data_IF_535957452516
#
_entry.id   IF_535957452516
#
_cell.length_a   1.000
_cell.length_b   1.000
_cell.length_c   1.000
_cell.angle_alpha   90.00
_cell.angle_beta   90.00
_cell.angle_gamma   90.00
#
_symmetry.space_group_name_H-M   'P 1'
#
loop_
_entity.id
_entity.type
_entity.pdbx_description
1 polymer ?
#
# COMPACT_ATOMS: atom_id res chain seq x y z
N UNK A 1 -10.96 14.17 2.80
CA UNK A 1 -10.31 13.92 4.14
C UNK A 1 -8.93 12.95 3.39
N UNK A 2 -7.79 14.06 3.68
CA UNK A 2 -6.35 13.70 3.26
C UNK A 2 -5.42 13.72 4.08
N UNK A 3 -4.98 12.62 4.64
CA UNK A 3 -4.09 12.61 5.22
C UNK A 3 -2.39 11.90 5.21
N UNK A 4 -0.88 12.60 5.50
CA UNK A 4 -0.05 11.52 4.99
C UNK A 4 0.07 9.94 5.61
N UNK A 5 0.68 9.22 4.78
CA UNK A 5 1.19 8.06 5.36
C UNK A 5 2.40 8.11 5.24
N UNK A 6 3.06 7.11 6.14
CA UNK A 6 4.36 6.36 5.30
C UNK A 6 4.22 5.01 4.81
N UNK A 7 4.71 4.83 4.20
CA UNK A 7 5.09 3.86 2.96
C UNK A 7 6.44 3.30 2.95
N UNK A 8 7.11 2.38 3.52
CA UNK A 8 8.30 1.48 3.50
C UNK A 8 8.50 1.11 2.17
N UNK A 9 9.33 1.50 1.57
CA UNK A 9 9.73 1.27 -0.01
C UNK A 9 11.04 0.63 0.08
N UNK A 10 11.16 -0.43 -0.66
CA UNK A 10 11.85 -1.51 -0.83
C UNK A 10 12.38 -1.47 -2.64
N UNK A 11 13.76 -1.50 -2.49
CA UNK A 11 14.30 -1.20 -3.81
C UNK A 11 14.65 -2.76 -4.41
N UNK A 12 13.73 -3.54 -5.16
CA UNK A 12 13.66 -4.72 -5.92
C UNK A 12 14.94 -4.49 -7.29
N UNK A 13 15.70 -3.35 -7.20
CA UNK A 13 17.07 -3.53 -8.28
C UNK A 13 16.73 -3.34 -9.93
N UNK A 14 17.26 -2.73 -10.80
CA UNK A 14 17.11 -2.33 -12.15
C UNK A 14 17.59 -3.51 -12.88
N UNK A 15 17.12 -3.90 -13.96
CA UNK A 15 16.88 -4.88 -14.93
C UNK A 15 16.77 -3.96 -16.36
N UNK A 16 17.85 -4.51 -16.93
CA UNK A 16 17.77 -4.01 -18.61
C UNK A 16 17.06 -5.32 -19.14
N UNK A 17 15.68 -4.83 -20.10
CA UNK A 17 15.17 -5.39 -20.87
C UNK A 17 16.48 -6.29 -22.05
N UNK A 18 16.03 -7.04 -23.22
CA UNK A 18 16.97 -7.29 -24.50
C UNK A 18 17.10 -6.51 -25.39
N UNK A 19 15.99 -5.43 -25.48
CA UNK A 19 16.27 -4.48 -25.90
C UNK A 19 16.99 -2.68 -25.31
N UNK A 20 17.34 -2.88 -24.83
CA UNK A 20 18.43 -2.01 -24.07
C UNK A 20 17.48 -1.12 -22.93
N UNK A 21 16.19 -1.14 -22.95
CA UNK A 21 15.79 -0.20 -21.63
C UNK A 21 16.01 -0.70 -20.49
N UNK A 22 16.10 0.53 -19.40
CA UNK A 22 16.57 -0.02 -18.15
C UNK A 22 14.98 0.03 -17.34
N UNK A 23 14.86 -1.06 -16.88
CA UNK A 23 13.46 -1.09 -15.96
C UNK A 23 13.31 -1.17 -14.46
N UNK A 24 13.31 -0.31 -13.85
CA UNK A 24 13.50 -0.54 -11.85
C UNK A 24 12.32 -0.71 -11.31
N UNK A 25 12.59 -1.86 -10.32
CA UNK A 25 11.40 -1.96 -9.30
C UNK A 25 11.33 -1.56 -8.00
N UNK A 26 10.34 -1.57 -7.63
CA UNK A 26 10.13 -1.16 -6.06
C UNK A 26 8.91 -1.56 -5.77
N UNK A 27 9.14 -2.12 -4.38
CA UNK A 27 7.86 -2.78 -3.88
C UNK A 27 7.57 -1.78 -2.79
N UNK A 28 6.45 -1.21 -2.36
CA UNK A 28 6.05 -0.94 -1.58
C UNK A 28 5.28 -1.41 -0.42
N UNK A 29 5.80 -1.05 1.28
CA UNK A 29 4.34 -1.78 1.80
C UNK A 29 4.07 -0.66 2.83
N UNK A 30 2.88 -0.29 3.55
CA UNK A 30 2.88 0.02 4.66
C UNK A 30 1.23 -0.26 4.77
N UNK A 31 1.01 -0.02 6.04
CA UNK A 31 -0.05 0.28 6.80
C UNK A 31 -1.21 1.25 7.63
N UNK A 32 -2.55 1.50 6.87
CA UNK A 32 -3.12 2.46 7.26
C UNK A 32 -4.12 2.50 8.08
N UNK A 33 -4.71 3.57 9.16
CA UNK A 33 -5.92 3.00 9.77
C UNK A 33 -6.95 3.58 8.82
N UNK A 34 -7.81 2.75 8.38
CA UNK A 34 -9.28 3.32 8.22
C UNK A 34 -10.38 4.56 8.89
N UNK A 35 -10.08 4.46 10.00
CA UNK A 35 -10.74 4.87 10.91
C UNK A 35 -10.10 6.59 10.51
N UNK A 36 -8.71 6.77 10.60
CA UNK A 36 -8.42 7.84 9.92
C UNK A 36 -9.14 8.84 8.61
N UNK A 37 -9.76 7.92 7.84
CA UNK A 37 -9.99 8.79 6.66
C UNK A 37 -11.57 8.36 6.67
N UNK A 38 -12.24 8.40 7.86
CA UNK A 38 -13.59 8.43 8.14
C UNK A 38 -14.48 7.14 7.58
N UNK A 39 -14.08 6.50 7.69
CA UNK A 39 -14.58 5.44 7.17
C UNK A 39 -14.71 4.35 8.67
N UNK A 40 -15.73 4.83 9.13
CA UNK A 40 -16.42 4.86 10.89
C UNK A 40 -17.11 3.89 10.82
N UNK A 41 -17.86 3.16 9.55
CA UNK A 41 -19.09 2.44 9.34
C UNK A 41 -18.24 0.75 10.12
N UNK A 42 -18.63 0.48 11.34
CA UNK A 42 -18.54 -0.67 11.76
C UNK A 42 -20.11 -0.95 12.46
N UNK A 43 -20.70 -2.30 11.86
CA UNK A 43 -21.43 -2.83 12.22
C UNK A 43 -20.97 -3.21 13.43
N UNK A 44 -21.11 -3.02 14.62
CA UNK A 44 -20.98 -3.47 15.96
C UNK A 44 -21.82 -5.03 16.20
N UNK A 45 -20.66 -5.86 15.74
CA UNK A 45 -21.03 -7.30 16.32
C UNK A 45 -21.72 -7.75 17.92
N UNK A 46 -23.12 -7.97 18.07
CA UNK A 46 -23.64 -8.38 18.86
C UNK A 46 -22.61 -8.64 20.55
N UNK A 47 -21.65 -9.50 19.84
CA UNK A 47 -20.56 -10.03 21.11
C UNK A 47 -19.52 -9.25 21.23
N UNK A 48 -19.17 -8.40 20.92
CA UNK A 48 -18.54 -7.05 21.45
C UNK A 48 -17.06 -7.13 20.66
N UNK A 49 -17.12 -7.62 19.83
CA UNK A 49 -15.84 -7.41 18.69
C UNK A 49 -16.56 -6.19 16.97
N UNK A 50 -15.37 -5.98 16.59
CA UNK A 50 -15.16 -5.06 15.17
C UNK A 50 -15.25 -6.47 14.33
N UNK A 51 -16.70 -6.03 13.08
CA UNK A 51 -16.24 -7.37 11.82
C UNK A 51 -15.15 -6.86 11.33
N UNK A 52 -14.80 -5.47 11.16
CA UNK A 52 -13.45 -5.24 9.91
C UNK A 52 -12.43 -4.40 10.73
N UNK A 53 -11.51 -5.43 10.55
CA UNK A 53 -9.90 -4.47 11.30
C UNK A 53 -9.86 -2.80 11.08
N UNK A 54 -9.37 -2.55 11.44
CA UNK A 54 -8.84 -0.86 11.79
C UNK A 54 -7.77 -0.27 10.32
N UNK A 55 -6.93 -1.80 10.83
CA UNK A 55 -5.56 -1.74 9.91
C UNK A 55 -6.19 -2.43 8.39
N UNK A 56 -5.89 -1.37 7.80
CA UNK A 56 -5.45 -1.63 6.52
C UNK A 56 -4.26 -2.27 5.39
N UNK A 57 -3.82 -2.71 5.51
CA UNK A 57 -2.23 -3.12 4.30
C UNK A 57 -2.52 -2.66 3.16
N UNK A 58 -1.65 -1.88 2.79
CA UNK A 58 -1.27 -1.17 1.24
C UNK A 58 0.05 -2.10 1.01
N UNK A 59 0.33 -2.54 0.21
CA UNK A 59 1.42 -3.12 -0.42
C UNK A 59 1.12 -3.40 -1.99
N UNK A 60 2.21 -2.85 -3.19
CA UNK A 60 2.34 -2.69 -4.46
C UNK A 60 3.91 -2.99 -4.75
N UNK A 61 4.13 -3.43 -5.98
CA UNK A 61 5.07 -3.38 -6.67
C UNK A 61 5.18 -2.52 -8.04
N UNK A 62 5.94 -1.44 -8.27
CA UNK A 62 6.12 -0.35 -9.43
C UNK A 62 7.33 -0.84 -10.01
N UNK A 63 6.99 -0.89 -11.30
CA UNK A 63 8.00 -0.86 -12.30
C UNK A 63 8.34 0.45 -13.39
N UNK A 64 9.27 0.85 -13.08
CA UNK A 64 8.89 2.40 -14.16
C UNK A 64 10.31 1.57 -15.21
N UNK A 65 9.65 2.00 -16.10
CA UNK A 65 10.74 2.00 -17.65
C UNK A 65 10.51 2.99 -18.04
N UNK A 66 12.42 3.34 -18.85
CA UNK A 66 12.63 4.40 -19.40
C UNK A 66 12.08 4.69 -20.51
N UNK A 67 11.10 5.58 -21.05
CA UNK A 67 10.80 5.86 -22.03
C UNK A 67 12.03 6.85 -23.31
#
# INVERSE_FOLDING_TARGET
MTKPITLDVDFGGIAVDPWGNSKVGYTFSGKINRSDFGLTWNAALETGGVMVSEEVKIAGDIQFSKS
#
